data_IF_533625337925
#
_entry.id   IF_533625337925
#
_cell.length_a   1.000
_cell.length_b   1.000
_cell.length_c   1.000
_cell.angle_alpha   90.00
_cell.angle_beta   90.00
_cell.angle_gamma   90.00
#
_symmetry.space_group_name_H-M   'P 1'
#
loop_
_entity.id
_entity.type
_entity.pdbx_description
1 polymer ?
#
# COMPACT_ATOMS: atom_id res chain seq x y z
N UNK A 1 40.75 -7.46 -6.27
CA UNK A 1 40.18 -7.04 -7.04
C UNK A 1 39.28 -5.84 -7.51
N UNK A 2 39.55 -4.71 -7.74
CA UNK A 2 38.29 -3.26 -7.14
C UNK A 2 38.37 -2.94 -8.88
N UNK A 3 36.45 -3.41 -8.67
CA UNK A 3 35.87 -3.66 -10.45
C UNK A 3 35.67 -1.88 -9.99
N UNK A 4 36.58 -1.37 -11.11
CA UNK A 4 36.38 -0.14 -11.74
C UNK A 4 35.06 0.21 -12.01
N UNK A 5 34.12 1.53 -11.68
CA UNK A 5 32.67 1.52 -11.89
C UNK A 5 32.80 2.72 -12.95
N UNK A 6 32.80 2.73 -14.50
CA UNK A 6 32.88 3.39 -15.45
C UNK A 6 31.78 3.85 -15.42
N UNK A 7 31.32 5.10 -15.81
CA UNK A 7 30.06 5.91 -16.06
C UNK A 7 29.73 5.20 -17.62
N UNK A 8 28.78 4.89 -17.48
CA UNK A 8 27.91 3.96 -18.73
C UNK A 8 27.33 5.38 -19.86
N UNK A 9 27.65 6.47 -19.67
CA UNK A 9 27.46 7.58 -20.49
C UNK A 9 28.64 8.48 -21.06
N UNK A 10 29.55 8.37 -20.96
CA UNK A 10 30.82 9.06 -21.11
C UNK A 10 32.05 8.20 -20.95
N UNK A 11 31.86 7.16 -20.33
CA UNK A 11 33.11 6.25 -20.28
C UNK A 11 34.30 6.73 -19.51
N UNK A 12 33.96 7.72 -18.91
CA UNK A 12 35.05 8.12 -17.68
C UNK A 12 35.16 7.44 -15.99
N UNK A 13 35.93 7.04 -15.63
CA UNK A 13 36.45 6.75 -14.59
C UNK A 13 36.25 7.78 -13.34
N UNK A 14 35.74 8.82 -13.28
CA UNK A 14 35.92 9.93 -12.40
C UNK A 14 34.51 9.90 -12.17
N UNK A 15 34.17 9.05 -11.17
CA UNK A 15 33.23 9.48 -10.32
C UNK A 15 33.22 10.26 -8.59
N UNK A 16 32.04 10.48 -8.48
CA UNK A 16 32.31 11.28 -6.83
C UNK A 16 31.27 10.55 -5.94
N UNK A 17 31.42 10.25 -4.82
CA UNK A 17 30.60 9.56 -3.93
C UNK A 17 30.23 11.04 -2.99
N UNK A 18 28.77 11.56 -3.43
CA UNK A 18 27.61 12.40 -2.64
C UNK A 18 26.75 12.02 -1.82
N UNK A 19 27.26 12.59 -0.33
CA UNK A 19 25.98 11.81 0.90
C UNK A 19 25.18 13.05 0.93
N UNK A 20 23.79 13.09 0.30
CA UNK A 20 22.71 14.02 0.75
C UNK A 20 22.19 14.25 1.46
N UNK A 21 22.00 15.35 2.09
CA UNK A 21 21.96 15.98 3.17
C UNK A 21 20.44 15.73 3.88
N UNK A 22 19.31 15.23 3.29
CA UNK A 22 18.27 14.80 3.96
C UNK A 22 18.50 13.67 4.01
N UNK A 23 19.30 12.42 3.54
CA UNK A 23 19.07 11.22 3.67
C UNK A 23 20.36 10.76 3.87
N UNK A 24 21.19 10.38 4.89
CA UNK A 24 22.58 9.84 4.93
C UNK A 24 23.19 8.53 4.42
N UNK A 25 22.23 7.87 4.98
CA UNK A 25 22.09 6.67 4.48
C UNK A 25 22.26 6.23 2.77
N UNK A 26 21.94 6.90 1.68
CA UNK A 26 22.06 7.06 0.20
C UNK A 26 22.73 7.91 -0.77
N UNK A 27 24.08 6.91 -0.14
CA UNK A 27 24.99 7.57 -0.88
C UNK A 27 25.08 7.22 -2.34
N UNK A 28 24.98 8.73 -2.94
CA UNK A 28 24.43 8.79 -4.42
C UNK A 28 26.23 8.66 -5.11
N UNK A 29 26.61 7.91 -6.45
CA UNK A 29 27.59 8.33 -7.08
C UNK A 29 27.08 9.40 -8.54
N UNK A 30 27.83 10.48 -8.75
CA UNK A 30 28.11 10.97 -9.96
C UNK A 30 28.83 11.19 -10.46
N UNK A 31 28.97 10.81 -12.05
CA UNK A 31 29.94 10.98 -12.63
C UNK A 31 30.78 12.72 -12.81
N UNK A 32 31.47 12.56 -12.64
CA UNK A 32 32.28 14.40 -13.01
C UNK A 32 32.05 14.55 -13.70
N UNK A 33 32.06 14.31 -15.00
CA UNK A 33 32.38 14.88 -16.28
C UNK A 33 31.24 14.93 -17.03
N UNK A 34 29.97 14.56 -16.53
CA UNK A 34 28.56 14.61 -17.05
C UNK A 34 27.53 14.90 -16.11
N UNK A 35 27.98 14.88 -14.64
CA UNK A 35 27.33 15.53 -14.04
C UNK A 35 26.15 14.42 -13.79
N UNK A 36 25.71 13.51 -14.37
CA UNK A 36 24.90 12.53 -14.12
C UNK A 36 24.78 11.68 -12.98
N UNK A 37 24.03 11.06 -12.35
CA UNK A 37 23.75 10.27 -11.38
C UNK A 37 23.99 8.63 -12.16
N UNK A 38 24.89 8.22 -11.72
CA UNK A 38 25.76 7.23 -11.88
C UNK A 38 24.87 5.90 -10.47
N UNK A 39 23.36 6.00 -11.15
CA UNK A 39 22.73 4.95 -9.85
C UNK A 39 23.02 3.47 -9.59
N UNK A 40 23.90 3.24 -9.00
CA UNK A 40 24.00 1.80 -8.88
C UNK A 40 22.73 1.22 -8.97
N UNK A 41 22.21 0.46 -9.81
CA UNK A 41 21.15 -0.47 -10.27
C UNK A 41 20.99 -0.90 -8.66
N UNK A 42 21.92 -1.51 -7.98
CA UNK A 42 21.99 -1.97 -6.84
C UNK A 42 21.23 -0.83 -5.11
N UNK A 43 21.17 0.37 -5.60
CA UNK A 43 20.06 1.08 -4.66
C UNK A 43 18.70 1.57 -4.56
N UNK A 44 18.27 0.61 -6.05
CA UNK A 44 16.59 0.36 -6.21
C UNK A 44 16.22 -1.06 -5.49
N UNK A 45 17.59 -1.66 -4.98
CA UNK A 45 17.22 -2.36 -4.11
C UNK A 45 17.51 -1.62 -2.83
N UNK A 46 16.31 -0.38 -2.32
CA UNK A 46 16.11 -0.79 -1.22
C UNK A 46 15.58 -2.22 -0.83
N UNK A 47 16.79 -2.45 -0.06
CA UNK A 47 16.33 -3.61 0.26
C UNK A 47 15.02 -3.90 0.75
N UNK A 48 13.57 -3.99 0.53
CA UNK A 48 12.69 -4.56 1.35
C UNK A 48 13.33 -5.62 2.36
N UNK A 49 13.80 -5.03 3.34
CA UNK A 49 14.13 -5.27 4.76
C UNK A 49 12.49 -5.34 5.15
N UNK A 50 12.25 -6.13 4.58
CA UNK A 50 10.49 -6.07 5.34
C UNK A 50 10.80 -6.28 6.87
N UNK A 51 10.24 -4.56 7.20
CA UNK A 51 10.32 -4.49 8.96
C UNK A 51 9.78 -5.80 9.29
N UNK A 52 10.15 -6.90 10.39
CA UNK A 52 8.89 -7.18 10.81
C UNK A 52 7.61 -6.87 11.09
N UNK A 53 7.73 -5.68 11.78
CA UNK A 53 6.45 -5.08 11.91
C UNK A 53 5.80 -4.94 11.04
N UNK A 54 6.27 -5.12 9.56
CA UNK A 54 5.59 -4.66 8.40
C UNK A 54 5.02 -6.01 8.19
N UNK A 55 5.43 -7.05 8.22
CA UNK A 55 5.26 -8.70 7.93
C UNK A 55 4.36 -8.98 8.57
N UNK A 56 4.14 -8.92 9.84
CA UNK A 56 3.21 -8.78 10.71
C UNK A 56 1.78 -8.09 10.26
N UNK A 57 1.92 -6.84 10.05
CA UNK A 57 0.65 -6.12 9.85
C UNK A 57 0.08 -6.82 8.73
N UNK A 58 1.21 -7.42 7.46
CA UNK A 58 0.34 -8.12 6.27
C UNK A 58 0.32 -8.99 6.24
N UNK A 59 0.22 -10.21 7.35
CA UNK A 59 -0.45 -11.07 7.59
C UNK A 59 -1.31 -11.08 8.35
N UNK A 60 -1.73 -10.08 9.31
CA UNK A 60 -2.92 -9.87 9.88
C UNK A 60 -3.78 -9.08 9.28
N UNK A 61 -3.59 -8.16 8.15
CA UNK A 61 -4.43 -8.04 7.07
C UNK A 61 -5.15 -8.90 6.29
N UNK A 62 -4.11 -9.71 5.84
CA UNK A 62 -5.04 -11.39 4.91
C UNK A 62 -5.55 -11.86 5.90
N UNK A 63 -5.36 -12.41 7.22
CA UNK A 63 -6.21 -12.84 7.98
C UNK A 63 -7.87 -11.89 8.08
N UNK A 64 -7.49 -10.89 8.48
CA UNK A 64 -8.89 -9.54 8.96
C UNK A 64 -9.90 -10.05 7.27
N UNK A 65 -8.71 -9.82 6.05
CA UNK A 65 -9.41 -10.19 4.65
C UNK A 65 -10.48 -11.14 4.45
N UNK A 66 -9.92 -12.42 4.68
CA UNK A 66 -10.53 -13.83 4.61
C UNK A 66 -11.68 -13.73 5.51
N UNK A 67 -11.38 -13.09 6.79
CA UNK A 67 -12.58 -13.16 8.00
C UNK A 67 -13.59 -12.20 7.98
N UNK A 68 -13.22 -11.04 7.79
CA UNK A 68 -14.16 -9.75 7.61
C UNK A 68 -14.12 -8.92 6.16
N UNK A 69 -14.00 -9.44 5.43
CA UNK A 69 -13.64 -8.96 3.76
C UNK A 69 -12.70 -7.97 3.33
N UNK A 70 -12.41 -7.02 2.39
CA UNK A 70 -11.47 -6.20 2.22
C UNK A 70 -11.48 -4.92 2.76
N UNK A 71 -12.92 -4.23 2.85
CA UNK A 71 -12.95 -3.03 3.49
C UNK A 71 -12.23 -2.35 5.15
N UNK A 72 -12.58 -3.83 6.51
CA UNK A 72 -11.91 -3.96 7.13
C UNK A 72 -10.54 -3.99 7.16
N UNK A 73 -9.37 -4.79 6.06
CA UNK A 73 -8.80 -4.97 5.95
C UNK A 73 -7.57 -3.66 5.50
N UNK A 74 -8.22 -2.95 4.42
CA UNK A 74 -7.34 -1.68 3.99
C UNK A 74 -7.52 -0.94 5.02
N UNK A 75 -8.95 -0.56 6.14
CA UNK A 75 -8.94 0.25 7.42
C UNK A 75 -7.62 -0.16 8.46
N UNK A 76 -7.31 -1.03 8.94
CA UNK A 76 -6.76 -1.76 9.06
C UNK A 76 -5.25 -1.67 8.63
N UNK A 77 -4.80 -2.09 7.78
CA UNK A 77 -3.70 -1.69 6.78
C UNK A 77 -3.21 -0.55 7.40
N UNK A 78 -4.01 1.03 6.50
CA UNK A 78 -4.20 2.49 6.53
C UNK A 78 -3.75 2.91 7.98
N UNK A 79 -4.28 2.32 8.73
CA UNK A 79 -4.21 2.55 10.42
C UNK A 79 -3.23 2.29 11.17
N UNK A 80 -2.97 0.94 10.73
CA UNK A 80 -1.02 0.34 11.42
C UNK A 80 0.23 0.89 10.81
N UNK A 81 -0.01 1.36 9.49
CA UNK A 81 1.01 1.77 8.65
C UNK A 81 1.53 3.58 9.08
N UNK A 82 0.24 3.70 9.42
CA UNK A 82 0.08 5.57 9.74
C UNK A 82 0.95 5.73 10.83
N UNK A 83 0.51 5.01 11.93
CA UNK A 83 1.26 4.42 13.16
C UNK A 83 3.16 4.07 13.49
N UNK A 84 3.58 3.89 12.16
CA UNK A 84 4.41 3.37 11.31
C UNK A 84 5.44 4.57 11.83
N UNK A 85 6.64 4.65 12.88
CA UNK A 85 7.86 5.93 12.86
C UNK A 85 8.47 5.26 11.54
N UNK A 86 9.03 6.70 11.29
CA UNK A 86 9.76 6.63 9.95
C UNK A 86 8.98 6.84 8.56
N UNK A 87 8.15 6.44 8.61
CA UNK A 87 7.28 6.34 7.25
C UNK A 87 6.50 7.48 6.80
N UNK A 88 6.27 7.88 5.84
CA UNK A 88 5.42 9.19 5.43
C UNK A 88 3.66 8.54 5.61
N UNK A 89 2.65 9.54 5.62
CA UNK A 89 1.41 8.78 5.99
C UNK A 89 0.85 8.63 4.66
N UNK A 90 0.32 7.19 4.57
CA UNK A 90 -0.02 6.38 3.67
C UNK A 90 -1.75 7.16 3.15
N UNK A 91 -1.85 7.44 1.89
CA UNK A 91 -3.19 7.70 1.18
C UNK A 91 -3.94 6.28 1.23
N UNK A 92 -5.69 6.53 1.53
CA UNK A 92 -6.39 5.60 1.40
C UNK A 92 -6.38 4.94 -0.04
N UNK A 93 -5.78 5.20 -1.33
CA UNK A 93 -6.02 4.65 -2.22
C UNK A 93 -4.77 3.96 -2.67
N UNK A 94 -3.57 4.16 -1.80
CA UNK A 94 -1.72 3.64 -1.55
C UNK A 94 -2.50 2.07 -0.75
N UNK A 95 -3.33 2.11 0.32
CA UNK A 95 -3.38 1.26 1.14
C UNK A 95 -4.61 0.13 0.41
N UNK A 96 -5.54 0.74 -0.22
CA UNK A 96 -6.33 0.04 -0.98
C UNK A 96 -5.49 -1.07 -2.03
N UNK A 97 -4.67 -0.23 -3.08
CA UNK A 97 -3.57 -0.88 -4.04
C UNK A 97 -2.61 -2.27 -3.24
N UNK A 98 -1.85 -1.68 -2.32
CA UNK A 98 -1.04 -2.25 -1.35
C UNK A 98 -2.00 -3.58 -1.26
N UNK A 99 -3.15 -3.68 -0.66
CA UNK A 99 -3.94 -4.68 -0.14
C UNK A 99 -4.24 -5.21 -1.24
N UNK A 100 -4.56 -5.29 -2.53
CA UNK A 100 -5.35 -6.17 -3.44
C UNK A 100 -3.81 -6.60 -4.44
N UNK A 101 -2.97 -5.89 -4.35
CA UNK A 101 -1.70 -6.33 -4.78
C UNK A 101 -1.29 -7.99 -3.88
N UNK A 102 -1.30 -7.52 -2.23
CA UNK A 102 -1.09 -8.63 -1.45
C UNK A 102 -2.14 -10.16 -1.64
N UNK A 103 -3.22 -9.46 -2.03
CA UNK A 103 -4.13 -10.56 -2.05
C UNK A 103 -4.05 -11.39 -3.38
N UNK A 104 -4.04 -10.62 -4.79
CA UNK A 104 -3.33 -11.27 -5.73
C UNK A 104 -2.12 -12.00 -5.99
N UNK A 105 -0.88 -11.65 -5.38
CA UNK A 105 -0.05 -12.09 -5.51
C UNK A 105 0.12 -13.64 -4.38
N UNK A 106 -0.80 -13.72 -3.66
CA UNK A 106 -0.80 -15.03 -2.99
C UNK A 106 -1.81 -15.50 -3.40
N UNK A 107 -2.81 -15.15 -4.29
CA UNK A 107 -3.67 -16.10 -5.35
C UNK A 107 -5.10 -16.44 -4.58
N UNK A 108 -5.04 -15.26 -3.06
CA UNK A 108 -5.96 -15.26 -2.39
C UNK A 108 -6.99 -14.11 -2.37
N UNK A 109 -7.36 -13.71 -3.62
CA UNK A 109 -8.47 -12.55 -4.11
C UNK A 109 -9.48 -13.40 -4.17
N UNK A 110 -9.41 -14.66 -4.86
CA UNK A 110 -11.39 -15.51 -4.51
C UNK A 110 -11.57 -16.13 -3.25
N UNK A 111 -10.87 -15.91 -2.14
CA UNK A 111 -11.43 -16.42 -0.76
C UNK A 111 -11.64 -15.21 0.48
N UNK A 112 -11.25 -14.45 -0.16
CA UNK A 112 -11.85 -12.99 0.48
C UNK A 112 -13.60 -13.31 0.69
N UNK A 113 -13.35 -12.63 1.40
CA UNK A 113 -15.66 -12.86 1.96
C UNK A 113 -16.08 -11.94 1.22
N UNK A 114 -17.20 -12.48 0.57
CA UNK A 114 -17.91 -11.68 -0.46
C UNK A 114 -18.52 -10.61 0.61
N UNK A 115 -18.68 -9.54 0.17
CA UNK A 115 -20.39 -8.73 1.06
C UNK A 115 -21.03 -9.07 1.30
N UNK A 116 -22.07 -9.14 2.18
CA UNK A 116 -23.32 -10.64 2.97
C UNK A 116 -24.54 -9.72 1.80
N UNK A 117 -24.82 -10.31 1.08
CA UNK A 117 -26.28 -10.39 0.58
C UNK A 117 -27.50 -10.40 1.45
N UNK A 118 -27.43 -10.18 2.89
CA UNK A 118 -28.01 -10.04 3.30
C UNK A 118 -28.65 -8.48 3.37
N UNK A 119 -27.54 -7.52 3.08
CA UNK A 119 -27.95 -6.35 3.51
C UNK A 119 -29.31 -5.86 2.58
N UNK A 120 -29.78 -6.92 1.06
CA UNK A 120 -30.82 -6.55 -0.04
C UNK A 120 -31.82 -6.60 0.96
N UNK A 121 -32.71 -7.81 2.07
CA UNK A 121 -33.19 -7.86 2.58
C UNK A 121 -33.62 -7.01 3.72
N UNK A 122 -32.54 -6.55 4.01
CA UNK A 122 -32.65 -5.03 5.12
C UNK A 122 -33.50 -3.84 4.64
N UNK A 123 -32.82 -3.75 3.14
CA UNK A 123 -33.33 -2.62 2.13
C UNK A 123 -34.42 -3.06 1.94
N UNK A 124 -35.21 -4.16 2.13
CA UNK A 124 -36.63 -4.43 1.52
C UNK A 124 -37.57 -3.97 2.82
N UNK A 125 -37.19 -4.81 3.68
CA UNK A 125 -37.52 -4.52 5.45
C UNK A 125 -37.71 -2.73 5.21
N UNK A 126 -36.78 -1.76 5.28
CA UNK A 126 -37.05 -0.65 5.18
C UNK A 126 -37.83 -0.08 4.28
N UNK A 127 -37.30 -0.42 2.57
CA UNK A 127 -38.62 0.08 2.22
C UNK A 127 -40.50 0.08 2.36
N UNK A 128 -40.39 -1.29 2.84
CA UNK A 128 -41.75 -1.98 3.01
C UNK A 128 -42.38 -0.62 4.55
N UNK A 129 -41.64 0.27 5.55
CA UNK A 129 -41.99 0.23 6.77
C UNK A 129 -42.25 1.70 5.89
N UNK A 130 -41.05 2.47 5.30
CA UNK A 130 -41.79 3.68 4.86
C UNK A 130 -43.00 3.42 3.84
N UNK A 131 -43.39 2.34 3.05
CA UNK A 131 -44.76 2.63 2.43
C UNK A 131 -45.42 2.56 3.62
N UNK A 132 -45.33 1.56 4.19
CA UNK A 132 -46.63 1.62 5.95
C UNK A 132 -46.90 3.03 5.95
N UNK A 133 -45.99 3.45 6.70
CA UNK A 133 -46.23 5.13 7.42
C UNK A 133 -46.39 6.04 6.20
N UNK A 134 -46.35 5.76 5.02
CA UNK A 134 -47.01 6.70 4.66
C UNK A 134 -48.29 6.58 3.95
N UNK A 135 -48.73 5.14 3.72
CA UNK A 135 -49.99 4.66 4.05
C UNK A 135 -50.99 5.24 5.29
N UNK A 136 -50.60 5.10 6.29
CA UNK A 136 -51.14 5.16 7.42
C UNK A 136 -51.55 6.51 7.82
N UNK A 137 -50.11 7.10 7.46
CA UNK A 137 -50.66 9.07 7.39
C UNK A 137 -51.52 9.50 6.66
N UNK A 138 -51.75 8.91 5.41
CA UNK A 138 -52.81 9.26 4.64
C UNK A 138 -54.04 8.50 4.10
N UNK A 139 -54.17 7.81 5.69
CA UNK A 139 -55.46 7.07 5.57
C UNK A 139 -56.09 7.34 6.98
N UNK A 140 -55.17 7.65 7.85
CA UNK A 140 -55.44 7.92 9.39
C UNK A 140 -55.49 9.60 9.35
N UNK A 141 -56.25 10.24 8.42
CA UNK A 141 -55.85 11.86 8.26
C UNK A 141 -57.49 11.96 7.71
#
# INVERSE_FOLDING_TARGET
>A
MSTVQECPWCGSDQTIRTIPEKDPINVIIVCKQCQRIISDRASSSVTRKTNPARQSVEEKVIQLSMNAGKLPAIKYYLTEMNKTPGIPPIGLREAKETVEALLYTRGLSSMVKKPNKNGGVIALIVLVLIIACVVYFFTHR
#
